data_IF_308316792216
#
_entry.id   IF_308316792216
#
_cell.length_a   1.000
_cell.length_b   1.000
_cell.length_c   1.000
_cell.angle_alpha   90.00
_cell.angle_beta   90.00
_cell.angle_gamma   90.00
#
_symmetry.space_group_name_H-M   'P 1'
#
loop_
_entity.id
_entity.type
_entity.pdbx_description
1 polymer ?
#
# COMPACT_ATOMS: atom_id res chain seq x y z
N UNK A 1 -6.89 -39.59 49.99
CA UNK A 1 -6.85 -38.81 49.04
C UNK A 1 -7.53 -39.31 47.95
N UNK A 2 -8.21 -38.24 47.22
CA UNK A 2 -9.00 -38.06 45.98
C UNK A 2 -8.38 -38.19 44.90
N UNK A 3 -8.68 -39.63 44.18
CA UNK A 3 -8.16 -39.90 42.56
C UNK A 3 -9.25 -39.13 41.86
N UNK A 4 -9.04 -37.95 41.41
CA UNK A 4 -9.82 -37.69 40.62
C UNK A 4 -9.64 -38.02 39.28
N UNK A 5 -10.53 -38.87 38.32
CA UNK A 5 -10.13 -39.74 36.95
C UNK A 5 -10.48 -38.12 35.80
N UNK A 6 -9.79 -36.78 36.02
CA UNK A 6 -10.05 -36.15 35.35
C UNK A 6 -10.24 -36.80 33.54
N UNK A 7 -9.36 -37.79 33.21
CA UNK A 7 -9.17 -38.74 32.00
C UNK A 7 -10.59 -39.48 31.75
N UNK A 8 -11.40 -39.52 32.40
CA UNK A 8 -12.88 -40.33 32.05
C UNK A 8 -13.93 -39.09 31.84
N UNK A 9 -13.30 -38.14 32.59
CA UNK A 9 -14.16 -36.67 31.88
C UNK A 9 -13.70 -36.24 30.76
N UNK A 10 -12.76 -36.58 30.16
CA UNK A 10 -12.68 -35.81 28.95
C UNK A 10 -12.49 -36.67 27.81
N UNK A 11 -12.23 -38.26 27.87
CA UNK A 11 -12.84 -39.20 26.99
C UNK A 11 -14.03 -39.68 27.39
N UNK A 12 -14.58 -39.45 27.95
CA UNK A 12 -16.22 -39.77 28.30
C UNK A 12 -17.22 -39.18 27.62
N UNK A 13 -17.14 -37.56 27.01
CA UNK A 13 -17.28 -36.81 26.07
C UNK A 13 -17.12 -37.42 24.89
N UNK A 14 -16.68 -37.93 24.24
CA UNK A 14 -16.46 -38.66 22.62
C UNK A 14 -17.38 -39.63 22.95
N UNK A 15 -18.39 -39.61 23.34
CA UNK A 15 -19.62 -40.35 23.24
C UNK A 15 -20.15 -40.34 21.79
N UNK A 16 -19.95 -41.22 21.10
CA UNK A 16 -20.54 -41.79 19.45
C UNK A 16 -21.64 -40.78 19.18
N UNK A 17 -20.77 -39.53 18.42
CA UNK A 17 -21.32 -38.44 18.08
C UNK A 17 -22.54 -38.86 16.78
N UNK A 18 -23.80 -38.88 16.90
CA UNK A 18 -25.10 -38.97 15.54
C UNK A 18 -23.91 -38.39 14.63
N UNK A 19 -23.70 -39.31 13.34
CA UNK A 19 -23.41 -38.67 12.20
C UNK A 19 -24.37 -37.55 11.60
N UNK A 20 -25.39 -37.56 11.95
CA UNK A 20 -25.85 -36.20 11.81
C UNK A 20 -25.82 -34.68 12.35
N UNK A 21 -25.52 -35.07 13.30
CA UNK A 21 -24.91 -33.99 13.88
C UNK A 21 -23.38 -33.51 13.12
N UNK A 22 -22.55 -34.74 13.28
CA UNK A 22 -21.02 -34.07 12.44
C UNK A 22 -21.31 -33.39 11.03
N UNK A 23 -22.35 -33.58 10.42
CA UNK A 23 -22.76 -32.91 9.04
C UNK A 23 -23.47 -31.69 9.54
N UNK A 24 -24.17 -31.78 10.50
CA UNK A 24 -24.62 -30.25 10.81
C UNK A 24 -23.59 -29.40 11.07
N UNK A 25 -22.39 -29.92 12.13
CA UNK A 25 -21.63 -29.08 12.63
C UNK A 25 -20.51 -28.85 11.46
N UNK A 26 -20.49 -29.41 10.26
CA UNK A 26 -19.79 -29.52 9.20
C UNK A 26 -20.18 -28.26 8.23
N UNK A 27 -21.88 -28.18 7.93
CA UNK A 27 -22.44 -27.52 6.98
C UNK A 27 -22.54 -26.11 8.02
N UNK A 28 -22.25 -26.05 9.40
CA UNK A 28 -22.27 -24.92 9.99
C UNK A 28 -20.59 -24.36 9.58
N UNK A 29 -19.65 -24.89 10.37
CA UNK A 29 -18.24 -24.33 9.99
C UNK A 29 -17.95 -23.55 9.13
N UNK A 30 -18.67 -24.40 7.20
CA UNK A 30 -19.09 -24.12 5.87
C UNK A 30 -18.81 -22.02 6.11
N UNK A 31 -20.55 -22.32 7.11
CA UNK A 31 -20.88 -20.94 6.97
C UNK A 31 -20.52 -20.09 7.44
N UNK A 32 -20.44 -20.48 8.05
CA UNK A 32 -19.05 -19.83 9.41
C UNK A 32 -17.82 -19.17 8.69
N UNK A 33 -17.48 -19.88 7.93
CA UNK A 33 -16.23 -19.34 7.42
C UNK A 33 -16.42 -18.77 6.00
N UNK A 34 -17.54 -18.85 5.57
CA UNK A 34 -18.02 -18.34 4.29
C UNK A 34 -18.16 -16.89 5.01
N UNK A 35 -19.10 -16.70 6.04
CA UNK A 35 -19.66 -15.63 6.15
C UNK A 35 -18.10 -14.41 7.16
N UNK A 36 -17.30 -14.92 7.56
CA UNK A 36 -16.31 -14.50 7.88
C UNK A 36 -15.53 -14.18 6.53
N UNK A 37 -15.37 -14.91 5.78
CA UNK A 37 -14.75 -14.30 4.60
C UNK A 37 -15.40 -12.96 3.64
N UNK A 38 -16.69 -13.43 3.62
CA UNK A 38 -17.43 -12.07 3.13
C UNK A 38 -17.22 -10.71 3.94
N UNK A 39 -17.00 -10.99 5.32
CA UNK A 39 -16.63 -9.66 6.11
C UNK A 39 -15.24 -9.11 5.93
N UNK A 40 -14.18 -10.37 6.05
CA UNK A 40 -13.10 -9.72 5.74
C UNK A 40 -13.02 -9.11 3.85
N UNK A 41 -13.67 -9.84 2.80
CA UNK A 41 -13.83 -9.13 1.74
C UNK A 41 -13.95 -7.87 1.47
N UNK A 42 -15.52 -7.49 2.54
CA UNK A 42 -16.42 -6.28 2.59
C UNK A 42 -15.51 -5.27 2.78
N UNK A 43 -15.19 -5.32 4.19
CA UNK A 43 -13.77 -4.72 4.73
C UNK A 43 -12.38 -4.28 3.78
N UNK A 44 -11.91 -5.41 3.20
CA UNK A 44 -10.96 -5.21 2.13
C UNK A 44 -11.38 -4.57 1.18
N UNK A 45 -12.95 -3.71 0.62
CA UNK A 45 -13.45 -4.01 -0.31
C UNK A 45 -12.88 -2.21 -0.09
N UNK A 46 -13.45 -1.57 1.15
CA UNK A 46 -13.17 -0.36 1.69
C UNK A 46 -11.72 -0.14 2.12
N UNK A 47 -11.29 -0.74 2.29
CA UNK A 47 -9.73 -0.57 2.74
C UNK A 47 -8.64 0.03 1.85
N UNK A 48 -8.59 -1.13 1.08
CA UNK A 48 -7.69 -0.99 -0.50
C UNK A 48 -7.82 0.47 -1.01
N UNK A 49 -8.98 1.03 -1.14
CA UNK A 49 -9.12 2.34 -1.76
C UNK A 49 -8.64 3.22 -0.94
N UNK A 50 -9.02 3.47 0.62
CA UNK A 50 -8.06 4.34 1.97
C UNK A 50 -6.87 3.74 1.52
N UNK A 51 -6.48 2.74 1.67
CA UNK A 51 -4.55 2.76 1.44
C UNK A 51 -4.10 3.17 0.48
N UNK A 52 -4.48 3.38 -0.77
CA UNK A 52 -4.49 3.40 -2.07
C UNK A 52 -4.27 5.18 -2.07
N UNK A 53 -5.34 5.75 -1.59
CA UNK A 53 -5.53 7.31 -1.61
C UNK A 53 -3.78 7.68 -0.72
N UNK A 54 -4.09 7.09 0.38
CA UNK A 54 -3.34 7.10 1.78
C UNK A 54 -1.64 6.90 1.52
N UNK A 55 -1.28 5.93 0.55
CA UNK A 55 -0.28 5.68 0.04
C UNK A 55 0.70 6.68 -1.34
N UNK A 56 -0.37 6.90 -2.10
CA UNK A 56 -0.35 8.30 -2.93
C UNK A 56 0.08 9.31 -2.22
N UNK A 57 -0.74 9.92 -1.08
CA UNK A 57 -0.67 10.86 -0.51
C UNK A 57 1.01 11.08 0.39
N UNK A 58 1.35 9.67 0.53
CA UNK A 58 2.36 9.71 1.71
C UNK A 58 3.50 9.52 0.52
N UNK A 59 3.84 8.76 -0.92
CA UNK A 59 4.58 8.80 -1.88
C UNK A 59 4.90 10.33 -2.35
N UNK A 60 3.75 10.99 -2.86
CA UNK A 60 3.66 12.54 -3.08
C UNK A 60 4.85 13.43 -1.98
N UNK A 61 4.30 12.95 -0.76
CA UNK A 61 5.16 13.58 0.24
C UNK A 61 6.51 13.64 -0.01
N UNK A 62 6.62 12.67 0.20
CA UNK A 62 8.34 11.55 0.09
C UNK A 62 9.18 12.34 -1.01
N UNK A 63 8.20 12.23 -1.97
CA UNK A 63 9.11 12.75 -3.41
C UNK A 63 8.88 14.25 -3.19
N UNK A 64 8.52 15.34 -2.34
CA UNK A 64 8.00 16.54 -2.22
C UNK A 64 9.33 16.56 -1.30
N UNK A 65 9.99 15.89 -0.46
CA UNK A 65 10.51 16.15 0.46
C UNK A 65 12.38 15.92 -0.51
N UNK A 66 11.83 14.77 -0.72
CA UNK A 66 13.40 13.95 -1.78
C UNK A 66 13.87 15.78 -2.83
N UNK A 67 12.59 15.95 -3.07
CA UNK A 67 12.81 17.35 -4.18
C UNK A 67 13.28 18.36 -3.51
N UNK A 68 12.92 18.70 -2.65
CA UNK A 68 13.43 20.02 -1.28
C UNK A 68 14.86 19.90 -1.06
N UNK A 69 15.00 18.67 -0.85
CA UNK A 69 16.48 17.93 -0.55
C UNK A 69 17.24 18.10 -1.71
N UNK A 70 17.07 18.25 -2.79
CA UNK A 70 17.79 18.76 -4.06
C UNK A 70 18.11 17.27 -4.72
N UNK A 71 17.40 15.93 -3.98
CA UNK A 71 17.69 14.11 -5.07
C UNK A 71 16.02 14.62 -5.44
N UNK A 72 16.38 14.48 -7.24
CA UNK A 72 15.52 13.97 -8.04
C UNK A 72 15.81 12.47 -8.38
N UNK A 73 15.19 11.64 -7.99
CA UNK A 73 15.66 10.38 -8.33
C UNK A 73 14.60 9.92 -10.03
N UNK A 74 14.77 10.58 -10.73
CA UNK A 74 14.14 10.83 -11.95
C UNK A 74 15.11 11.30 -12.70
N UNK A 75 16.51 12.54 -12.19
CA UNK A 75 17.46 12.73 -12.71
C UNK A 75 18.66 13.01 -11.97
N UNK A 76 19.43 12.12 -11.69
CA UNK A 76 20.66 12.72 -10.52
C UNK A 76 21.06 14.15 -11.53
N UNK A 77 21.51 14.15 -12.72
CA UNK A 77 22.12 15.29 -13.52
C UNK A 77 21.16 16.42 -13.81
N UNK A 78 19.90 16.52 -13.67
CA UNK A 78 19.23 17.44 -14.10
C UNK A 78 19.05 18.63 -12.87
N UNK A 79 20.00 19.72 -13.82
CA UNK A 79 19.67 21.02 -13.02
C UNK A 79 18.55 21.25 -12.92
N UNK A 80 18.58 21.79 -11.20
CA UNK A 80 17.38 22.54 -11.13
C UNK A 80 16.09 22.33 -11.89
N UNK A 81 14.79 22.29 -11.73
CA UNK A 81 13.19 22.48 -12.06
C UNK A 81 13.50 23.90 -12.26
N UNK A 82 13.59 24.32 -13.40
CA UNK A 82 12.97 25.56 -14.09
C UNK A 82 11.69 25.87 -13.49
N UNK A 83 10.96 26.42 -12.61
CA UNK A 83 9.80 27.37 -12.34
C UNK A 83 9.06 26.90 -13.58
N UNK A 84 7.91 26.58 -14.09
CA UNK A 84 6.93 27.30 -15.82
C UNK A 84 6.09 28.18 -15.31
N UNK A 85 6.65 28.48 -14.54
CA UNK A 85 5.51 30.10 -14.60
C UNK A 85 6.41 31.26 -14.53
N UNK A 86 7.16 31.38 -14.51
CA UNK A 86 8.54 32.54 -15.09
C UNK A 86 8.73 32.63 -16.47
N UNK A 87 7.88 32.80 -17.59
CA UNK A 87 8.01 33.19 -18.62
C UNK A 87 9.77 34.06 -18.54
N UNK A 88 10.63 33.57 -18.66
CA UNK A 88 11.89 34.30 -18.19
C UNK A 88 12.29 34.34 -19.87
N UNK A 89 12.02 35.80 -20.32
CA UNK A 89 12.21 36.24 -21.02
C UNK A 89 13.70 36.65 -21.57
N UNK A 90 14.31 35.61 -22.14
CA UNK A 90 15.86 35.39 -22.32
C UNK A 90 16.13 36.60 -23.15
N UNK A 91 16.09 37.79 -22.96
CA UNK A 91 17.02 39.02 -24.02
C UNK A 91 18.00 38.67 -24.47
N UNK A 92 17.63 37.44 -25.28
CA UNK A 92 18.99 36.92 -26.50
C UNK A 92 19.26 38.49 -26.96
N UNK A 93 20.35 39.30 -26.57
CA UNK A 93 20.62 40.60 -27.54
C UNK A 93 21.73 39.32 -28.66
N UNK A 94 20.89 39.43 -29.79
CA UNK A 94 21.56 39.25 -30.84
C UNK A 94 23.04 39.91 -31.17
N UNK A 95 24.08 39.11 -30.79
CA UNK A 95 25.24 39.97 -31.73
C UNK A 95 25.20 39.20 -32.84
N UNK A 96 25.40 39.47 -33.66
CA UNK A 96 25.72 38.82 -35.67
C UNK A 96 27.02 39.11 -35.37
N UNK A 97 27.78 38.18 -35.13
CA UNK A 97 29.14 37.98 -35.05
C UNK A 97 29.40 38.60 -36.72
N UNK A 98 30.03 39.56 -36.90
CA UNK A 98 30.45 39.68 -38.67
C UNK A 98 31.56 38.90 -38.90
N UNK A 99 31.89 38.36 -39.97
CA UNK A 99 33.10 37.27 -40.15
C UNK A 99 34.07 38.04 -39.96
N UNK A 100 34.29 39.43 -39.88
CA UNK A 100 35.26 40.27 -39.79
C UNK A 100 36.24 40.50 -38.65
N UNK A 101 35.55 40.55 -37.29
CA UNK A 101 36.26 40.99 -36.51
C UNK A 101 36.98 40.36 -35.67
N UNK A 102 38.12 41.28 -35.39
CA UNK A 102 39.88 40.64 -34.93
C UNK A 102 39.75 40.61 -33.55
N UNK A 103 38.97 38.87 -32.68
CA UNK A 103 39.40 38.34 -31.49
C UNK A 103 40.42 39.33 -31.05
N UNK A 104 39.75 39.85 -29.67
CA UNK A 104 41.24 40.04 -28.48
C UNK A 104 40.68 39.72 -27.53
#
# INVERSE_FOLDING_TARGET
>A
MIRVNLYEQLNGRARAVPRWQAWLAMAASLIVGVTLFLLAASLALILIPVVLVVGAIAVWRLKAKLKAAGIDPANPFANQPRQPDRVEVIDAEYRIIEPDEPRR
#
